data_IF_058259318284
#
_entry.id   IF_058259318284
#
_cell.length_a   1.000
_cell.length_b   1.000
_cell.length_c   1.000
_cell.angle_alpha   90.00
_cell.angle_beta   90.00
_cell.angle_gamma   90.00
#
_symmetry.space_group_name_H-M   'P 1'
#
loop_
_entity.id
_entity.type
_entity.pdbx_description
1 polymer ?
#
# COMPACT_ATOMS: atom_id res chain seq x y z
N UNK A 1 13.52 0.62 17.34
CA UNK A 1 13.46 -0.82 16.43
C UNK A 1 12.27 -0.44 15.67
N UNK A 2 12.30 -0.69 14.29
CA UNK A 2 11.31 -0.80 13.43
C UNK A 2 9.90 -0.90 14.11
N UNK A 3 9.80 -2.35 14.87
CA UNK A 3 8.52 -2.49 15.02
C UNK A 3 7.43 -1.52 16.07
N UNK A 4 8.16 -0.96 16.83
CA UNK A 4 7.78 -0.17 17.80
C UNK A 4 6.92 1.39 16.69
N UNK A 5 7.67 1.66 15.72
CA UNK A 5 7.84 2.72 15.36
C UNK A 5 6.28 2.20 14.06
N UNK A 6 5.89 1.34 13.83
CA UNK A 6 5.05 0.49 13.40
C UNK A 6 3.47 0.10 13.78
N UNK A 7 3.75 0.21 15.28
CA UNK A 7 2.92 -0.40 16.33
C UNK A 7 3.17 0.82 17.29
N UNK A 8 3.61 2.51 16.48
CA UNK A 8 3.28 3.34 17.63
C UNK A 8 1.47 4.07 17.32
N UNK A 9 1.05 4.80 18.28
CA UNK A 9 -0.35 4.93 18.57
C UNK A 9 -0.88 6.18 17.36
N UNK A 10 0.26 7.13 16.86
CA UNK A 10 0.37 7.93 15.67
C UNK A 10 0.06 7.39 14.22
N UNK A 11 0.77 6.48 14.06
CA UNK A 11 1.13 5.66 12.97
C UNK A 11 -0.12 5.12 12.56
N UNK A 12 -0.60 4.03 13.43
CA UNK A 12 -1.77 2.95 13.88
C UNK A 12 -2.82 3.65 13.20
N UNK A 13 -2.88 5.17 14.40
CA UNK A 13 -4.41 6.24 14.11
C UNK A 13 -4.40 6.69 12.23
N UNK A 14 -3.23 6.78 11.93
CA UNK A 14 -3.24 7.01 10.79
C UNK A 14 -3.29 6.14 9.80
N UNK A 15 -3.03 5.35 9.60
CA UNK A 15 -3.39 3.88 8.97
C UNK A 15 -4.82 3.56 8.64
N UNK A 16 -5.33 3.70 10.04
CA UNK A 16 -7.18 3.44 10.32
C UNK A 16 -7.81 4.74 9.51
N UNK A 17 -7.51 6.03 9.43
CA UNK A 17 -8.38 7.22 8.72
C UNK A 17 -7.56 6.81 6.85
N UNK A 18 -6.55 6.09 7.14
CA UNK A 18 -6.78 5.85 5.50
C UNK A 18 -7.26 4.75 4.99
N UNK A 19 -7.85 3.81 5.68
CA UNK A 19 -7.92 2.86 5.29
C UNK A 19 -9.52 3.32 5.30
N UNK A 20 -10.16 3.59 5.76
CA UNK A 20 -11.58 4.42 6.69
C UNK A 20 -11.79 5.04 4.72
N UNK A 21 -11.10 6.35 4.58
CA UNK A 21 -11.52 7.16 3.77
C UNK A 21 -10.99 5.88 2.11
N UNK A 22 -10.24 5.18 2.21
CA UNK A 22 -10.44 4.04 0.79
C UNK A 22 -11.60 3.42 0.50
N UNK A 23 -12.96 3.19 1.51
CA UNK A 23 -13.77 2.77 1.23
C UNK A 23 -13.60 1.54 0.18
N UNK A 24 -12.35 0.59 0.61
CA UNK A 24 -12.87 -0.60 -0.22
C UNK A 24 -13.44 -1.57 0.37
N UNK A 25 -14.06 -2.71 -0.88
CA UNK A 25 -14.67 -4.14 -0.29
C UNK A 25 -13.96 -4.72 0.97
N UNK A 26 -14.94 -5.19 1.98
CA UNK A 26 -14.76 -6.34 2.85
C UNK A 26 -14.12 -7.57 2.23
N UNK A 27 -13.05 -7.98 2.77
CA UNK A 27 -12.74 -9.74 2.71
C UNK A 27 -13.29 -10.60 2.60
N UNK A 28 -12.61 -12.21 2.97
CA UNK A 28 -13.46 -13.14 3.29
C UNK A 28 -14.11 -13.13 4.74
N UNK A 29 -13.61 -12.12 5.56
CA UNK A 29 -14.58 -12.40 6.66
C UNK A 29 -15.57 -11.40 6.53
N UNK A 30 -16.44 -11.08 5.81
CA UNK A 30 -17.06 -10.07 5.14
C UNK A 30 -17.48 -8.45 6.15
N UNK A 31 -16.26 -8.41 6.73
CA UNK A 31 -16.03 -7.15 7.95
C UNK A 31 -16.41 -5.81 7.07
N UNK A 32 -17.38 -5.15 7.25
CA UNK A 32 -16.97 -3.52 6.72
C UNK A 32 -15.88 -2.84 7.16
N UNK A 33 -15.44 -1.77 6.95
CA UNK A 33 -14.37 -0.89 6.72
C UNK A 33 -15.14 0.12 8.03
N UNK A 34 -16.38 0.10 8.32
CA UNK A 34 -16.66 0.79 9.55
C UNK A 34 -16.65 0.02 10.66
N UNK A 35 -16.68 -0.92 10.58
CA UNK A 35 -16.70 -2.28 12.10
C UNK A 35 -14.79 -2.32 12.40
N UNK A 36 -13.78 -1.73 11.56
CA UNK A 36 -13.05 -1.91 11.81
C UNK A 36 -12.17 -1.26 12.72
N UNK A 37 -12.63 -0.17 13.79
CA UNK A 37 -12.28 0.56 14.88
C UNK A 37 -12.85 -0.02 15.90
N UNK A 38 -14.04 -1.02 16.23
CA UNK A 38 -14.36 -1.27 16.85
C UNK A 38 -13.65 -2.89 17.01
N UNK A 39 -13.66 -3.27 16.00
CA UNK A 39 -12.97 -5.02 16.06
C UNK A 39 -11.67 -4.49 16.38
N UNK A 40 -10.90 -3.50 16.03
CA UNK A 40 -9.21 -3.65 16.59
C UNK A 40 -8.98 -2.85 18.42
N UNK A 41 -10.54 -2.13 18.50
CA UNK A 41 -10.73 -1.87 20.16
C UNK A 41 -10.27 -3.47 20.93
N UNK A 42 -11.48 -3.89 20.58
CA UNK A 42 -11.86 -5.60 21.08
C UNK A 42 -10.47 -6.32 21.17
N UNK A 43 -9.84 -6.11 20.18
CA UNK A 43 -8.59 -7.36 19.77
C UNK A 43 -7.63 -6.60 20.08
N UNK A 44 -7.07 -5.66 20.38
CA UNK A 44 -5.91 -4.58 20.07
C UNK A 44 -4.59 -5.70 20.89
N UNK A 45 -4.66 -5.98 22.10
CA UNK A 45 -3.43 -6.77 22.67
C UNK A 45 -3.55 -8.34 22.44
N UNK A 46 -4.13 -8.58 21.87
CA UNK A 46 -3.55 -10.02 21.07
C UNK A 46 -3.31 -9.43 19.95
N UNK A 47 -4.02 -8.71 19.06
CA UNK A 47 -3.26 -8.39 17.79
C UNK A 47 -1.62 -8.00 17.77
N UNK A 48 -1.26 -7.30 18.66
CA UNK A 48 -0.02 -6.30 19.43
C UNK A 48 0.81 -7.44 19.46
N UNK A 49 0.45 -8.12 20.62
CA UNK A 49 1.27 -9.41 20.75
C UNK A 49 1.77 -10.41 19.28
N UNK A 50 1.03 -10.34 18.53
CA UNK A 50 0.97 -11.75 17.49
C UNK A 50 2.20 -10.95 16.74
N UNK A 51 1.83 -9.44 16.19
CA UNK A 51 2.38 -8.81 15.61
C UNK A 51 4.42 -8.37 15.85
N UNK A 52 4.01 -8.36 17.13
CA UNK A 52 5.32 -8.24 18.13
C UNK A 52 6.15 -9.29 18.09
N UNK A 53 5.51 -10.51 17.93
CA UNK A 53 6.55 -11.77 18.37
C UNK A 53 6.22 -12.36 17.18
N UNK A 54 5.98 -11.86 15.87
CA UNK A 54 6.05 -12.36 14.41
C UNK A 54 5.46 -13.52 14.32
N UNK A 55 4.15 -13.56 15.03
CA UNK A 55 3.16 -14.98 15.17
C UNK A 55 2.15 -15.14 13.88
N UNK A 56 1.69 -13.35 13.58
CA UNK A 56 0.76 -12.96 12.86
C UNK A 56 0.26 -13.73 11.86
N UNK A 57 -0.44 -14.25 11.55
CA UNK A 57 -1.12 -14.62 10.23
C UNK A 57 -1.97 -14.27 9.42
N UNK A 58 -1.38 -13.49 8.25
CA UNK A 58 -2.65 -13.30 7.51
C UNK A 58 -3.91 -13.74 7.20
N UNK A 59 -4.83 -13.50 6.92
CA UNK A 59 -6.22 -13.91 6.08
C UNK A 59 -5.79 -14.30 5.17
N UNK A 60 -7.02 -15.57 4.33
CA UNK A 60 -6.90 -15.81 2.93
C UNK A 60 -7.55 -14.21 2.42
N UNK A 61 -6.79 -13.91 0.65
CA UNK A 61 -7.56 -12.98 0.33
C UNK A 61 -8.87 -13.83 0.14
N UNK A 62 -9.85 -12.56 -0.46
CA UNK A 62 -11.36 -12.80 -1.73
C UNK A 62 -10.90 -12.36 -2.71
N UNK A 63 -11.14 -13.95 -3.38
CA UNK A 63 -10.57 -13.22 -5.00
C UNK A 63 -12.18 -12.88 -5.80
N UNK A 64 -11.74 -12.09 -6.59
CA UNK A 64 -12.35 -11.42 -7.29
C UNK A 64 -12.40 -11.35 -8.87
N UNK A 65 -12.62 -11.70 -9.94
CA UNK A 65 -12.35 -11.35 -11.51
C UNK A 65 -13.00 -10.20 -11.73
N UNK A 66 -12.16 -9.52 -12.74
CA UNK A 66 -12.22 -8.13 -13.02
C UNK A 66 -11.52 -8.44 -14.49
N UNK A 67 -12.79 -8.04 -15.84
CA UNK A 67 -12.37 -8.10 -16.92
C UNK A 67 -11.43 -6.77 -17.59
N UNK A 68 -10.76 -7.66 -17.85
CA UNK A 68 -9.24 -6.65 -18.22
C UNK A 68 -9.76 -5.43 -19.46
N UNK A 69 -9.28 -4.27 -19.71
CA UNK A 69 -9.91 -3.20 -20.41
C UNK A 69 -9.82 -3.63 -22.05
N UNK A 70 -8.95 -4.30 -22.51
CA UNK A 70 -8.91 -4.77 -23.75
C UNK A 70 -9.75 -6.19 -24.15
N UNK A 71 -10.74 -6.39 -23.37
CA UNK A 71 -11.97 -7.19 -23.56
C UNK A 71 -11.52 -8.43 -23.93
N UNK A 72 -10.16 -8.84 -23.66
CA UNK A 72 -9.53 -10.45 -23.76
C UNK A 72 -9.46 -11.07 -22.74
N UNK A 73 -10.19 -11.59 -22.24
CA UNK A 73 -9.96 -12.66 -20.71
C UNK A 73 -10.45 -11.62 -19.72
N UNK A 74 -10.32 -12.18 -18.55
CA UNK A 74 -10.56 -11.63 -16.82
C UNK A 74 -8.83 -11.78 -16.09
N UNK A 75 -8.62 -10.58 -15.12
CA UNK A 75 -7.89 -10.62 -14.25
C UNK A 75 -8.03 -10.86 -12.67
N UNK A 76 -7.38 -11.66 -11.96
CA UNK A 76 -7.70 -12.10 -10.49
C UNK A 76 -7.26 -11.24 -9.63
N UNK A 77 -8.59 -10.29 -9.16
CA UNK A 77 -7.75 -9.62 -7.56
C UNK A 77 -7.95 -10.32 -6.41
N UNK A 78 -7.08 -10.49 -5.49
CA UNK A 78 -7.01 -10.80 -4.12
C UNK A 78 -7.33 -9.34 -3.15
N UNK A 79 -8.49 -9.26 -2.88
CA UNK A 79 -9.17 -8.66 -1.46
C UNK A 79 -8.88 -9.10 -0.14
N UNK A 80 -7.76 -8.84 0.15
CA UNK A 80 -7.27 -8.73 1.72
C UNK A 80 -8.59 -8.41 3.20
N UNK A 81 -8.76 -8.93 4.06
CA UNK A 81 -9.42 -8.47 5.08
C UNK A 81 -9.03 -6.99 5.56
N UNK A 82 -10.00 -5.94 5.98
CA UNK A 82 -9.95 -5.33 6.26
C UNK A 82 -8.79 -4.95 7.55
N UNK A 83 -8.71 -6.01 8.81
CA UNK A 83 -7.32 -5.69 9.64
C UNK A 83 -6.39 -6.04 8.52
N UNK A 84 -6.02 -7.47 7.81
CA UNK A 84 -5.02 -6.97 7.11
C UNK A 84 -4.48 -6.20 6.12
N UNK A 85 -5.44 -4.97 5.60
CA UNK A 85 -5.18 -4.03 5.44
C UNK A 85 -4.44 -2.75 6.23
N UNK A 86 -5.27 -2.47 7.08
CA UNK A 86 -4.72 -1.94 8.49
C UNK A 86 -3.76 -1.72 8.60
N UNK A 87 -3.08 -3.42 8.84
CA UNK A 87 -1.67 -3.79 9.30
C UNK A 87 -0.52 -3.70 8.38
N UNK A 88 -1.11 -4.12 6.76
CA UNK A 88 0.06 -3.19 5.65
C UNK A 88 -0.05 -2.22 5.67
N UNK A 89 -0.98 -1.39 6.14
CA UNK A 89 -1.55 0.20 5.93
C UNK A 89 0.31 1.23 7.10
N UNK A 90 0.08 0.41 8.20
CA UNK A 90 0.74 0.64 9.10
C UNK A 90 2.26 0.59 9.13
N UNK A 91 2.64 -0.56 8.10
CA UNK A 91 4.22 -0.85 7.67
C UNK A 91 4.10 -0.28 6.91
N UNK A 92 3.79 0.09 5.39
CA UNK A 92 3.79 0.86 4.54
C UNK A 92 4.22 2.25 4.66
N UNK A 93 3.32 3.03 5.93
CA UNK A 93 3.68 4.69 5.79
C UNK A 93 5.39 4.56 6.75
N UNK A 94 5.72 3.74 7.53
CA UNK A 94 6.87 3.42 8.03
C UNK A 94 8.10 3.07 7.21
N UNK A 95 8.08 2.24 6.09
CA UNK A 95 9.22 2.04 5.54
C UNK A 95 8.95 2.58 4.25
N UNK A 96 7.72 3.55 3.86
CA UNK A 96 8.05 4.31 2.77
C UNK A 96 8.92 5.61 3.84
N UNK A 97 8.13 6.06 4.57
CA UNK A 97 9.59 7.21 4.98
C UNK A 97 10.62 7.16 5.26
N UNK A 98 11.13 5.79 5.38
CA UNK A 98 12.60 5.19 5.54
C UNK A 98 12.79 5.03 3.71
N UNK A 99 12.32 4.24 3.04
CA UNK A 99 12.91 4.04 1.63
C UNK A 99 13.00 4.94 0.64
N UNK A 100 11.90 5.32 0.70
CA UNK A 100 11.55 6.51 -0.24
C UNK A 100 13.16 7.42 -0.95
N UNK A 101 13.26 8.10 0.14
CA UNK A 101 14.58 9.01 -0.20
C UNK A 101 15.60 8.19 -0.67
N UNK A 102 15.60 6.93 -0.58
CA UNK A 102 16.73 6.18 -1.14
C UNK A 102 16.56 6.06 -2.53
N UNK A 103 15.76 5.73 -2.92
CA UNK A 103 15.07 5.57 -4.63
C UNK A 103 15.67 6.45 -5.48
N UNK A 104 15.97 5.99 -6.63
CA UNK A 104 16.53 6.85 -8.15
C UNK A 104 15.78 7.78 -8.26
N UNK A 105 16.14 9.03 -8.58
CA UNK A 105 15.40 9.72 -9.22
C UNK A 105 14.55 9.83 -10.31
N UNK A 106 14.65 8.40 -11.32
CA UNK A 106 14.17 8.15 -12.50
C UNK A 106 12.70 6.83 -11.87
N UNK A 107 12.80 7.14 -10.78
CA UNK A 107 12.00 5.89 -10.74
C UNK A 107 10.46 6.66 -10.19
N UNK A 108 9.53 6.86 -10.37
CA UNK A 108 8.19 6.62 -10.44
C UNK A 108 7.33 6.44 -9.91
N UNK A 109 6.91 4.78 -9.81
CA UNK A 109 5.86 4.01 -9.68
C UNK A 109 5.94 4.02 -8.24
N UNK A 110 4.41 4.00 -7.68
CA UNK A 110 4.13 3.43 -6.77
C UNK A 110 4.57 4.82 -5.21
N UNK A 111 5.50 5.80 -6.27
CA UNK A 111 5.96 6.87 -4.80
C UNK A 111 5.36 7.95 -4.63
N UNK A 112 5.54 8.66 -3.39
CA UNK A 112 4.35 9.54 -2.58
C UNK A 112 5.18 10.96 -3.55
N UNK A 113 4.11 11.84 -4.32
CA UNK A 113 4.22 12.98 -5.22
C UNK A 113 4.90 12.87 -6.54
N UNK A 114 4.71 11.19 -6.97
CA UNK A 114 5.52 10.92 -8.17
C UNK A 114 4.08 10.64 -8.90
N UNK A 115 4.73 10.85 -10.30
CA UNK A 115 3.31 10.70 -11.22
C UNK A 115 3.85 10.52 -12.83
N UNK A 116 3.36 9.76 -13.34
CA UNK A 116 3.37 9.17 -14.28
C UNK A 116 3.93 10.08 -15.35
N UNK A 117 3.18 11.00 -15.69
CA UNK A 117 3.53 12.42 -16.31
C UNK A 117 4.67 12.81 -16.28
N UNK A 118 5.25 13.03 -14.94
CA UNK A 118 7.00 13.00 -14.80
C UNK A 118 7.85 12.38 -15.14
N UNK A 119 7.57 10.98 -15.39
CA UNK A 119 8.47 9.87 -15.93
C UNK A 119 8.17 9.95 -17.52
N UNK A 120 6.95 10.26 -18.07
CA UNK A 120 7.16 10.22 -20.24
C UNK A 120 8.28 11.77 -19.45
N UNK A 121 7.89 13.15 -19.11
CA UNK A 121 8.78 13.90 -19.59
C UNK A 121 10.21 13.94 -19.22
N UNK A 122 10.66 13.12 -18.05
CA UNK A 122 11.67 13.05 -17.86
C UNK A 122 12.24 12.10 -19.41
N UNK A 123 11.41 11.04 -19.93
CA UNK A 123 12.36 9.85 -20.91
C UNK A 123 12.45 10.79 -22.03
N UNK A 124 11.25 11.46 -22.51
CA UNK A 124 11.25 13.00 -23.44
C UNK A 124 12.70 13.68 -24.03
N UNK A 125 12.56 14.31 -22.56
CA UNK A 125 14.07 15.04 -22.35
C UNK A 125 15.66 14.06 -22.36
N UNK A 126 15.01 13.26 -21.68
CA UNK A 126 16.52 12.05 -22.33
C UNK A 126 16.93 11.67 -23.36
N UNK A 127 15.79 11.61 -23.85
CA UNK A 127 15.73 11.04 -25.63
C UNK A 127 16.04 12.40 -26.66
N UNK A 128 15.85 13.61 -26.55
CA UNK A 128 16.17 14.93 -27.26
C UNK A 128 17.48 14.95 -26.48
N UNK A 129 18.26 14.99 -25.56
CA UNK A 129 19.46 15.43 -25.23
C UNK A 129 20.18 14.35 -25.45
N UNK A 130 19.53 13.05 -26.34
CA UNK A 130 20.85 11.57 -26.72
C UNK A 130 21.18 11.95 -28.06
N UNK A 131 19.86 12.60 -28.80
CA UNK A 131 20.00 12.89 -30.52
C UNK A 131 20.87 14.22 -30.71
N UNK A 132 20.57 15.92 -29.80
CA UNK A 132 21.47 16.64 -29.64
C UNK A 132 22.90 16.06 -29.75
N UNK A 133 22.93 15.42 -28.68
CA UNK A 133 24.19 15.13 -28.53
C UNK A 133 25.10 14.47 -29.22
N UNK A 134 25.08 13.52 -30.50
CA UNK A 134 24.90 12.75 -31.21
C UNK A 134 25.51 13.56 -33.05
N UNK A 135 24.77 15.24 -32.50
CA UNK A 135 24.84 15.61 -33.94
C UNK A 135 26.37 17.06 -33.77
N UNK A 136 26.60 16.59 -32.37
CA UNK A 136 28.31 18.06 -32.51
C UNK A 136 29.03 16.60 -32.10
#
# INVERSE_FOLDING_TARGET
MLMERILSRENLLNAIKRVEKNKGKHGVDEMPVAALRGHIMLNWNELRKSLSEGTYIPSPVRRVEIPKPDGKGKRKLGIPTVTDRFIQQAITQVLTKMYDPGFSECSFGFRPKRRAHQAVKLAVYCKIKVVLTRFW
#
